data_IF_129385015817
#
_entry.id   IF_129385015817
#
_cell.length_a   1.000
_cell.length_b   1.000
_cell.length_c   1.000
_cell.angle_alpha   90.00
_cell.angle_beta   90.00
_cell.angle_gamma   90.00
#
_symmetry.space_group_name_H-M   'P 1'
#
loop_
_entity.id
_entity.type
_entity.pdbx_description
1 polymer ?
#
# COMPACT_ATOMS: atom_id res chain seq x y z
N UNK A 1 -17.08 -44.21 9.87
CA UNK A 1 -15.42 -44.66 9.88
C UNK A 1 -14.90 -43.06 10.05
N UNK A 2 -13.77 -43.37 10.59
CA UNK A 2 -12.75 -42.24 11.10
C UNK A 2 -11.61 -42.08 10.15
N UNK A 3 -11.92 -42.72 8.92
CA UNK A 3 -11.13 -42.51 7.91
C UNK A 3 -11.31 -41.74 7.12
N UNK A 4 -12.21 -40.23 6.76
CA UNK A 4 -12.47 -39.26 5.88
C UNK A 4 -11.57 -38.70 6.96
N UNK A 5 -11.53 -38.71 8.33
CA UNK A 5 -10.31 -37.20 8.76
C UNK A 5 -8.78 -37.80 8.63
N UNK A 6 -8.88 -39.00 8.70
CA UNK A 6 -7.64 -39.32 8.53
C UNK A 6 -6.88 -38.87 6.92
N UNK A 7 -7.49 -39.25 6.04
CA UNK A 7 -7.37 -38.70 4.72
C UNK A 7 -7.02 -37.53 4.44
N UNK A 8 -7.95 -36.47 5.21
CA UNK A 8 -8.21 -35.30 4.79
C UNK A 8 -6.47 -34.73 5.90
N UNK A 9 -6.10 -35.29 6.69
CA UNK A 9 -4.45 -35.19 7.49
C UNK A 9 -3.42 -35.56 6.57
N UNK A 10 -3.35 -36.89 6.02
CA UNK A 10 -2.33 -37.07 4.88
C UNK A 10 -2.37 -35.89 3.83
N UNK A 11 -3.44 -35.56 2.99
CA UNK A 11 -4.27 -34.75 2.23
C UNK A 11 -2.58 -33.06 2.83
N UNK A 12 -3.34 -32.49 4.01
CA UNK A 12 -2.76 -31.74 4.47
C UNK A 12 -1.08 -31.86 4.37
N UNK A 13 -0.66 -33.35 4.32
CA UNK A 13 0.96 -33.45 4.51
C UNK A 13 0.96 -33.47 3.21
N UNK A 14 0.41 -33.03 2.18
CA UNK A 14 0.81 -33.09 0.81
C UNK A 14 0.47 -31.93 0.25
N UNK A 15 -0.16 -31.06 0.87
CA UNK A 15 -0.12 -29.81 0.26
C UNK A 15 -0.23 -28.40 1.00
N UNK A 16 0.49 -28.38 2.23
CA UNK A 16 1.25 -27.24 2.57
C UNK A 16 2.25 -26.65 2.30
N UNK A 17 2.90 -27.00 0.78
CA UNK A 17 3.69 -26.75 -0.06
C UNK A 17 3.34 -25.91 -1.10
N UNK A 18 1.51 -26.52 -1.72
CA UNK A 18 1.27 -25.80 -2.81
C UNK A 18 0.36 -24.49 -2.39
N UNK A 19 0.87 -23.17 -3.38
CA UNK A 19 0.44 -21.88 -3.11
C UNK A 19 -1.09 -22.13 -3.02
N UNK A 20 -2.41 -21.38 -2.59
CA UNK A 20 -3.28 -21.75 -2.31
C UNK A 20 -4.11 -22.75 -1.32
N UNK A 21 -3.48 -24.06 -1.31
CA UNK A 21 -4.10 -25.10 -0.81
C UNK A 21 -3.77 -25.04 0.30
N UNK A 22 -2.33 -24.86 0.61
CA UNK A 22 -1.88 -24.92 1.99
C UNK A 22 -2.02 -24.73 2.86
N UNK A 23 -3.23 -23.68 3.43
CA UNK A 23 -3.95 -23.06 4.46
C UNK A 23 -5.26 -23.53 4.44
N UNK A 24 -6.10 -23.70 3.57
CA UNK A 24 -7.47 -23.68 3.50
C UNK A 24 -7.84 -25.27 4.06
N UNK A 25 -6.65 -26.34 3.60
CA UNK A 25 -6.98 -27.68 3.59
C UNK A 25 -7.09 -28.43 4.99
N UNK A 26 -5.39 -28.12 5.74
CA UNK A 26 -5.21 -28.24 7.16
C UNK A 26 -6.40 -27.99 8.19
N UNK A 27 -7.23 -26.55 7.87
CA UNK A 27 -8.30 -26.06 8.77
C UNK A 27 -9.30 -26.55 8.24
N UNK A 28 -9.90 -27.26 7.16
CA UNK A 28 -10.72 -28.04 6.88
C UNK A 28 -10.78 -29.69 7.59
N UNK A 29 -9.58 -29.99 7.56
CA UNK A 29 -9.55 -31.39 8.37
C UNK A 29 -9.40 -30.65 9.77
N UNK A 30 -9.15 -29.87 10.85
CA UNK A 30 -9.36 -29.47 11.72
C UNK A 30 -10.60 -29.58 12.42
N UNK A 31 -11.12 -28.53 11.42
CA UNK A 31 -12.69 -28.37 12.01
C UNK A 31 -13.73 -29.75 11.85
N UNK A 32 -13.15 -30.11 10.66
CA UNK A 32 -14.16 -31.49 10.52
C UNK A 32 -14.07 -32.83 11.51
N UNK A 33 -12.43 -32.66 12.02
CA UNK A 33 -11.87 -33.92 13.12
C UNK A 33 -12.59 -33.49 14.45
N UNK A 34 -12.62 -31.77 14.79
CA UNK A 34 -12.94 -31.74 16.31
C UNK A 34 -14.77 -32.12 15.95
N UNK A 35 -14.87 -31.58 14.99
CA UNK A 35 -16.66 -32.12 14.90
C UNK A 35 -17.10 -33.89 15.07
N UNK A 36 -16.14 -34.54 14.48
CA UNK A 36 -16.40 -35.87 14.67
C UNK A 36 -16.07 -36.54 15.98
N UNK A 37 -15.13 -36.12 16.42
CA UNK A 37 -15.02 -35.80 17.96
C UNK A 37 -15.91 -35.63 18.80
N UNK A 38 -16.71 -34.74 18.64
CA UNK A 38 -18.00 -34.41 19.44
C UNK A 38 -18.92 -35.57 19.28
N UNK A 39 -18.96 -35.41 17.97
CA UNK A 39 -20.42 -36.31 17.62
C UNK A 39 -20.31 -37.68 17.46
N UNK A 40 -18.95 -38.35 17.48
CA UNK A 40 -19.38 -39.95 17.48
C UNK A 40 -17.49 -40.33 18.43
N UNK A 41 -17.99 -40.39 19.76
CA UNK A 41 -16.51 -40.34 20.75
C UNK A 41 -16.23 -41.80 21.00
N UNK A 42 -17.19 -43.10 19.76
CA UNK A 42 -16.87 -44.49 19.64
C UNK A 42 -15.42 -44.95 19.04
N UNK A 43 -14.90 -43.95 17.91
CA UNK A 43 -13.88 -43.99 16.92
C UNK A 43 -12.52 -43.28 17.17
N UNK A 44 -11.95 -43.04 18.40
CA UNK A 44 -11.32 -42.01 18.94
C UNK A 44 -9.57 -41.94 17.82
N UNK A 45 -9.54 -43.07 18.17
CA UNK A 45 -7.56 -43.20 17.61
C UNK A 45 -7.68 -42.69 16.21
N UNK A 46 -8.57 -43.14 14.79
CA UNK A 46 -8.02 -42.65 13.58
C UNK A 46 -8.31 -40.88 13.46
N UNK A 47 -9.76 -40.24 14.22
CA UNK A 47 -9.62 -39.59 14.21
C UNK A 47 -8.64 -38.34 14.95
N UNK A 48 -7.94 -38.72 15.96
CA UNK A 48 -7.34 -38.52 16.38
C UNK A 48 -5.79 -38.19 15.38
N UNK A 49 -5.67 -39.06 14.66
CA UNK A 49 -4.15 -38.75 13.92
C UNK A 49 -4.27 -37.80 12.99
N UNK A 50 -5.83 -38.02 12.25
CA UNK A 50 -6.36 -36.59 11.49
C UNK A 50 -6.24 -35.51 12.28
N UNK A 51 -6.87 -35.02 12.77
CA UNK A 51 -6.26 -33.91 14.14
C UNK A 51 -4.99 -33.34 13.89
N UNK A 52 -4.28 -34.94 14.34
CA UNK A 52 -2.56 -34.28 14.86
C UNK A 52 -2.03 -33.95 13.82
N UNK A 53 -2.15 -34.77 12.26
CA UNK A 53 -1.70 -34.52 11.22
C UNK A 53 -1.84 -33.35 10.50
N UNK A 54 -3.37 -32.73 10.42
CA UNK A 54 -4.03 -31.27 10.24
C UNK A 54 -2.92 -30.15 10.73
N UNK A 55 -3.39 -30.91 12.00
CA UNK A 55 -2.37 -29.73 13.00
C UNK A 55 -0.49 -29.57 12.60
N UNK A 56 -0.12 -30.70 12.25
CA UNK A 56 1.33 -30.44 11.95
C UNK A 56 1.13 -29.64 10.50
N UNK A 57 0.65 -30.08 9.39
CA UNK A 57 0.46 -29.30 7.83
C UNK A 57 -0.47 -27.94 8.29
N UNK A 58 -1.27 -27.45 9.32
CA UNK A 58 -0.88 -25.63 9.54
C UNK A 58 -0.17 -25.30 9.90
N UNK A 59 0.42 -26.02 10.71
CA UNK A 59 1.91 -25.30 11.40
C UNK A 59 3.27 -24.88 10.17
N UNK A 60 3.27 -26.13 9.36
CA UNK A 60 4.72 -25.99 8.56
C UNK A 60 3.94 -25.12 7.82
N UNK A 61 2.55 -25.03 6.85
CA UNK A 61 2.02 -23.95 5.73
C UNK A 61 2.43 -22.67 6.72
N UNK A 62 2.00 -21.99 7.87
CA UNK A 62 2.40 -21.09 8.08
C UNK A 62 3.84 -20.51 8.65
N UNK A 63 4.67 -21.37 8.74
CA UNK A 63 6.20 -21.32 8.89
C UNK A 63 6.38 -21.25 7.62
N UNK A 64 6.23 -21.77 6.44
CA UNK A 64 6.35 -21.42 4.93
C UNK A 64 6.23 -20.42 4.51
N UNK A 65 5.08 -19.83 4.90
CA UNK A 65 4.15 -18.19 4.73
C UNK A 65 5.36 -17.28 5.15
N UNK A 66 5.31 -17.42 6.38
CA UNK A 66 6.77 -16.68 6.88
C UNK A 66 8.00 -16.48 6.79
N UNK A 67 8.92 -17.75 5.62
CA UNK A 67 9.89 -17.80 5.84
C UNK A 67 9.94 -17.33 4.18
N UNK A 68 8.60 -17.25 3.51
CA UNK A 68 8.70 -16.77 2.30
C UNK A 68 8.90 -15.07 2.26
N UNK A 69 8.12 -14.87 3.18
CA UNK A 69 7.81 -13.38 3.16
C UNK A 69 9.46 -12.74 3.52
N UNK A 70 9.80 -13.02 4.58
CA UNK A 70 10.95 -12.46 5.28
C UNK A 70 12.46 -13.32 4.19
N UNK A 71 12.58 -14.42 3.71
CA UNK A 71 13.11 -14.68 2.17
C UNK A 71 12.75 -13.89 0.93
N UNK A 72 11.98 -12.82 0.83
CA UNK A 72 11.93 -11.70 -0.02
C UNK A 72 12.12 -10.71 1.02
N UNK A 73 12.51 -10.17 1.52
CA UNK A 73 13.45 -9.38 2.05
C UNK A 73 14.89 -9.02 1.10
N UNK A 74 14.63 -7.76 0.57
CA UNK A 74 15.79 -7.58 -0.21
C UNK A 74 16.76 -7.43 0.75
N UNK A 75 18.30 -7.92 0.30
CA UNK A 75 19.42 -7.40 0.98
C UNK A 75 19.67 -6.15 1.99
N UNK A 76 18.79 -6.38 3.63
CA UNK A 76 19.38 -5.58 4.38
C UNK A 76 20.12 -5.78 5.10
N UNK A 77 21.08 -6.98 4.87
CA UNK A 77 22.65 -6.96 5.94
C UNK A 77 24.15 -7.65 4.84
N UNK A 78 23.56 -6.93 3.87
CA UNK A 78 25.25 -7.40 3.11
C UNK A 78 26.02 -5.64 3.03
N UNK A 79 26.94 -5.65 4.28
CA UNK A 79 28.05 -4.74 4.75
C UNK A 79 29.09 -5.88 4.48
N UNK A 80 29.45 -5.38 3.09
CA UNK A 80 31.07 -5.46 2.86
C UNK A 80 31.22 -4.19 1.36
N UNK A 81 32.56 -3.30 2.19
CA UNK A 81 33.12 -2.50 1.18
C UNK A 81 33.79 -2.92 0.55
N UNK A 82 33.62 -2.96 -0.60
CA UNK A 82 34.34 -3.79 -1.70
C UNK A 82 34.35 -3.54 -2.98
N UNK A 83 34.70 -2.35 -3.68
CA UNK A 83 35.08 -1.98 -4.96
C UNK A 83 34.49 -2.74 -6.24
N UNK A 84 33.85 -1.78 -7.21
CA UNK A 84 33.57 -1.29 -8.73
C UNK A 84 32.88 -2.33 -9.28
N UNK A 85 31.64 -2.46 -9.53
CA UNK A 85 31.70 -2.15 -11.35
C UNK A 85 30.34 -1.45 -11.61
N UNK A 86 30.88 -0.03 -11.95
CA UNK A 86 29.98 0.57 -13.04
C UNK A 86 27.86 0.59 -13.31
N UNK A 87 27.69 1.15 -11.96
CA UNK A 87 26.45 2.68 -12.09
C UNK A 87 26.71 2.71 -11.17
N UNK A 88 27.11 4.27 -11.21
CA UNK A 88 26.97 5.06 -10.09
C UNK A 88 26.09 5.95 -9.95
N UNK A 89 25.10 5.27 -8.84
CA UNK A 89 23.74 6.28 -8.76
C UNK A 89 24.03 7.55 -8.24
N UNK A 90 23.40 8.63 -8.55
CA UNK A 90 23.78 9.92 -7.82
C UNK A 90 23.16 9.98 -6.03
N UNK A 91 23.96 11.34 -5.31
CA UNK A 91 24.18 11.13 -4.13
C UNK A 91 22.81 11.07 -3.81
N UNK A 92 22.10 11.03 -3.25
CA UNK A 92 20.57 11.07 -2.51
C UNK A 92 20.39 12.98 -2.46
N UNK A 93 19.79 13.12 -3.36
CA UNK A 93 19.59 14.95 -3.34
C UNK A 93 20.70 15.74 -4.99
N UNK A 94 20.88 15.14 -5.16
CA UNK A 94 21.98 15.67 -6.55
C UNK A 94 21.09 16.20 -7.94
N UNK A 95 19.25 15.72 -7.81
CA UNK A 95 18.80 15.92 -8.79
C UNK A 95 17.90 17.46 -8.15
N UNK A 96 18.11 18.32 -9.00
CA UNK A 96 17.02 19.29 -8.30
C UNK A 96 15.29 18.95 -8.64
N UNK A 97 14.65 19.33 -7.66
CA UNK A 97 13.50 18.29 -7.71
C UNK A 97 11.96 19.31 -8.02
N UNK A 98 11.74 18.72 -9.73
CA UNK A 98 10.76 19.57 -10.32
C UNK A 98 9.63 18.86 -10.18
N UNK A 99 8.51 19.17 -9.97
CA UNK A 99 6.69 18.56 -10.30
C UNK A 99 6.80 18.08 -11.75
N UNK A 100 7.52 17.57 -12.69
CA UNK A 100 7.67 16.92 -14.21
C UNK A 100 7.19 16.01 -14.13
N UNK A 101 6.59 14.85 -13.44
CA UNK A 101 5.81 13.56 -13.83
C UNK A 101 6.58 12.38 -13.65
N UNK A 102 7.22 12.84 -13.70
CA UNK A 102 8.61 11.61 -13.92
C UNK A 102 9.71 11.26 -13.03
N UNK A 103 9.05 10.39 -12.01
CA UNK A 103 9.99 10.07 -10.67
C UNK A 103 11.83 9.76 -11.44
N UNK A 104 12.56 10.85 -10.90
CA UNK A 104 13.79 9.81 -11.21
C UNK A 104 14.40 9.44 -9.71
N UNK A 105 15.22 8.57 -10.30
CA UNK A 105 16.44 8.26 -9.07
C UNK A 105 17.35 9.11 -8.47
N UNK A 106 16.80 9.19 -7.35
CA UNK A 106 17.55 10.37 -6.08
C UNK A 106 17.16 11.37 -6.16
N UNK A 107 15.66 11.85 -6.61
CA UNK A 107 14.83 12.81 -6.86
C UNK A 107 14.40 13.37 -5.62
N UNK A 108 13.69 11.52 -5.06
CA UNK A 108 13.29 11.84 -3.62
C UNK A 108 14.27 10.87 -2.60
N UNK A 109 14.35 11.41 -1.41
CA UNK A 109 15.20 10.40 0.06
C UNK A 109 14.29 9.16 0.10
N UNK A 110 13.23 9.39 0.21
CA UNK A 110 12.39 8.05 0.66
C UNK A 110 11.25 7.64 -0.26
N UNK A 111 10.99 6.56 -0.06
CA UNK A 111 9.37 5.77 -0.72
C UNK A 111 9.38 4.24 -0.18
N UNK A 112 8.05 4.13 -0.70
CA UNK A 112 7.30 2.91 0.35
C UNK A 112 6.41 2.48 -0.80
N UNK A 113 6.72 1.19 -0.82
CA UNK A 113 5.55 0.65 -1.90
C UNK A 113 4.51 0.08 -0.46
N UNK A 114 3.38 0.52 -1.44
CA UNK A 114 1.87 -0.21 -0.70
C UNK A 114 1.36 -1.30 -1.85
N UNK A 115 0.08 -2.07 -1.25
CA UNK A 115 -0.56 -2.80 -1.91
C UNK A 115 -1.36 -2.12 -3.37
N UNK A 116 -1.75 -2.90 -4.21
CA UNK A 116 -2.13 -2.88 -5.84
C UNK A 116 -1.10 -2.17 -6.45
N UNK A 117 0.04 -1.70 -5.82
CA UNK A 117 1.13 -1.19 -7.20
C UNK A 117 0.55 0.27 -6.31
N UNK A 118 0.71 1.06 -5.82
CA UNK A 118 1.03 2.06 -5.37
C UNK A 118 2.16 2.43 -4.41
N UNK A 119 3.17 3.58 -5.21
CA UNK A 119 4.13 3.89 -4.36
C UNK A 119 4.11 5.29 -3.85
N UNK A 120 4.54 5.63 -2.79
CA UNK A 120 5.00 7.25 -2.21
C UNK A 120 6.07 6.76 -2.56
N UNK A 121 6.71 8.37 -2.52
CA UNK A 121 8.11 9.06 -2.33
C UNK A 121 7.88 9.99 -1.61
N UNK A 122 8.72 10.24 -0.68
CA UNK A 122 8.74 12.07 -0.20
C UNK A 122 10.53 12.32 0.13
N UNK A 123 10.11 13.59 0.59
CA UNK A 123 11.29 14.58 1.19
C UNK A 123 11.01 15.46 1.86
N UNK A 124 12.13 16.04 2.55
CA UNK A 124 11.16 17.37 3.28
C UNK A 124 12.66 18.76 3.24
N UNK A 125 12.42 19.53 3.24
CA UNK A 125 13.09 20.41 3.84
C UNK A 125 12.50 21.64 4.98
N UNK A 126 13.34 22.47 5.57
CA UNK A 126 13.05 23.09 6.95
C UNK A 126 11.55 23.74 6.32
N UNK A 127 10.88 23.90 5.06
CA UNK A 127 9.64 24.37 5.01
C UNK A 127 8.23 23.90 4.47
N UNK A 128 9.49 22.94 3.48
CA UNK A 128 8.23 21.93 2.64
C UNK A 128 8.57 20.74 2.73
N UNK A 129 7.34 20.20 2.31
CA UNK A 129 7.38 18.83 1.80
C UNK A 129 7.14 18.64 0.60
N UNK A 130 7.73 17.85 0.32
CA UNK A 130 7.77 16.75 -1.55
C UNK A 130 7.16 15.76 -1.75
N UNK A 131 6.04 15.36 -2.78
CA UNK A 131 5.73 14.26 -2.50
C UNK A 131 5.44 13.65 -3.73
N UNK A 132 5.44 12.38 -4.06
CA UNK A 132 5.56 11.87 -5.33
C UNK A 132 4.54 10.55 -4.94
N UNK A 133 2.97 10.39 -6.09
CA UNK A 133 2.58 9.77 -5.58
C UNK A 133 2.49 8.75 -6.94
N UNK A 134 2.60 7.52 -6.99
CA UNK A 134 2.25 7.05 -8.52
C UNK A 134 1.37 5.37 -8.17
N UNK A 135 0.85 5.26 -9.29
CA UNK A 135 0.08 3.89 -9.15
C UNK A 135 -0.30 3.67 -10.57
N UNK A 136 -0.57 2.00 -10.74
CA UNK A 136 -0.95 1.75 -12.04
C UNK A 136 -2.46 1.63 -12.39
N UNK A 137 -3.22 3.23 -13.19
CA UNK A 137 -4.88 3.66 -13.17
C UNK A 137 -4.39 4.23 -14.19
N UNK A 138 -5.91 4.41 -15.19
CA UNK A 138 -6.08 5.62 -15.93
C UNK A 138 -6.78 6.65 -15.09
N UNK A 139 -7.58 6.41 -13.75
CA UNK A 139 -7.91 7.96 -13.09
C UNK A 139 -7.35 8.34 -12.09
N UNK A 140 -7.54 8.98 -10.95
CA UNK A 140 -7.53 9.62 -10.30
C UNK A 140 -6.02 8.90 -9.01
N UNK A 141 -5.17 9.55 -8.28
CA UNK A 141 -4.72 9.36 -7.33
C UNK A 141 -4.52 10.01 -6.28
N UNK A 142 -4.21 9.81 -4.90
CA UNK A 142 -4.42 10.92 -3.93
C UNK A 142 -3.62 10.53 -2.80
N UNK A 143 -3.62 11.59 -2.05
CA UNK A 143 -2.47 11.29 -0.85
C UNK A 143 -3.72 12.11 0.10
N UNK A 144 -4.02 11.69 1.20
CA UNK A 144 -4.98 12.39 2.58
C UNK A 144 -3.90 12.42 3.69
N UNK A 145 -3.76 13.52 4.43
CA UNK A 145 -2.44 13.38 5.60
C UNK A 145 -4.02 13.53 6.82
N UNK A 146 -3.92 13.26 7.67
CA UNK A 146 -4.94 12.72 8.46
C UNK A 146 -3.66 12.74 10.18
N UNK A 147 -4.70 13.28 11.39
CA UNK A 147 -4.14 13.52 12.67
C UNK A 147 -4.75 12.21 13.21
N UNK A 148 -5.83 11.23 12.82
CA UNK A 148 -5.58 10.23 13.50
C UNK A 148 -6.71 9.21 12.38
N UNK A 149 -6.65 7.96 13.01
CA UNK A 149 -6.88 6.84 12.19
C UNK A 149 -8.58 6.60 12.73
N UNK A 150 -9.83 6.63 11.40
CA UNK A 150 -10.79 6.75 11.63
C UNK A 150 -11.86 8.24 12.56
N UNK A 151 -11.47 9.39 12.53
CA UNK A 151 -12.00 10.46 13.31
C UNK A 151 -10.92 11.05 12.50
N UNK A 152 -11.39 12.09 12.48
CA UNK A 152 -11.23 13.62 12.06
C UNK A 152 -11.25 14.17 10.30
N UNK A 153 -11.26 15.44 9.91
CA UNK A 153 -10.99 15.26 8.01
C UNK A 153 -9.54 14.76 7.86
N UNK A 154 -9.78 14.87 6.38
CA UNK A 154 -8.54 14.80 5.60
C UNK A 154 -8.61 15.57 4.98
N UNK A 155 -7.10 15.91 5.34
CA UNK A 155 -6.79 17.20 4.08
C UNK A 155 -5.74 16.25 2.85
N UNK A 156 -6.43 16.45 1.85
CA UNK A 156 -6.56 15.95 0.42
C UNK A 156 -5.58 16.14 -0.48
N UNK A 157 -4.72 16.35 -1.26
CA UNK A 157 -3.74 16.13 -2.86
C UNK A 157 -4.67 14.94 -3.10
N UNK A 158 -5.54 15.46 -4.42
CA UNK A 158 -5.82 14.44 -5.50
C UNK A 158 -5.10 14.89 -7.33
N UNK A 159 -5.21 13.47 -7.54
CA UNK A 159 -5.05 14.03 -9.25
C UNK A 159 -5.33 13.20 -9.85
N UNK A 160 -5.06 13.57 -11.42
CA UNK A 160 -5.33 12.94 -12.43
C UNK A 160 -5.13 13.45 -13.94
N UNK A 161 -4.61 12.35 -15.02
CA UNK A 161 -4.25 13.42 -16.57
C UNK A 161 -5.76 13.17 -17.10
N UNK A 162 -6.30 14.08 -17.87
CA UNK A 162 -7.55 13.53 -18.40
C UNK A 162 -6.85 12.78 -19.89
N UNK A 163 -7.94 12.96 -20.65
CA UNK A 163 -8.02 11.83 -22.38
C UNK A 163 -6.49 12.63 -22.92
N UNK A 164 -6.53 14.06 -23.17
CA UNK A 164 -5.41 14.58 -23.55
C UNK A 164 -3.97 14.94 -23.08
N UNK A 165 -3.69 13.79 -21.83
CA UNK A 165 -2.47 14.07 -21.03
C UNK A 165 -2.47 15.34 -19.90
N UNK A 166 -3.53 15.74 -20.02
CA UNK A 166 -3.34 17.02 -19.44
C UNK A 166 -3.72 16.88 -17.63
N UNK A 167 -2.72 17.38 -16.93
CA UNK A 167 -2.71 17.29 -15.45
C UNK A 167 -3.60 17.80 -14.84
N UNK A 168 -4.56 17.41 -13.98
CA UNK A 168 -5.98 17.89 -12.92
C UNK A 168 -5.34 17.66 -11.81
N UNK A 169 -5.08 18.77 -10.76
CA UNK A 169 -5.13 18.66 -9.82
C UNK A 169 -5.69 19.28 -8.67
N UNK A 170 -5.94 18.73 -7.20
CA UNK A 170 -7.11 19.06 -6.33
C UNK A 170 -6.93 19.14 -5.13
N UNK A 171 -6.78 20.59 -4.33
CA UNK A 171 -6.47 20.71 -3.43
C UNK A 171 -7.94 20.73 -1.98
N UNK A 172 -8.09 19.17 -1.55
CA UNK A 172 -9.63 19.16 -1.02
C UNK A 172 -9.23 19.26 0.46
N UNK A 173 -10.85 19.07 1.12
CA UNK A 173 -10.90 18.77 2.51
C UNK A 173 -12.06 17.85 2.22
N UNK A 174 -11.74 16.63 3.16
CA UNK A 174 -12.95 16.05 3.48
C UNK A 174 -13.11 15.69 5.01
N UNK A 175 -14.81 16.53 4.65
CA UNK A 175 -15.09 15.81 6.20
C UNK A 175 -15.77 15.08 6.88
N UNK A 176 -16.13 14.91 7.93
CA UNK A 176 -15.54 13.88 8.43
C UNK A 176 -17.47 13.15 8.00
N UNK A 177 -18.19 13.74 7.44
CA UNK A 177 -19.45 13.54 6.97
C UNK A 177 -20.00 12.26 6.38
N UNK A 178 -20.66 11.32 6.57
CA UNK A 178 -21.08 9.96 6.22
C UNK A 178 -21.40 9.79 5.25
N UNK A 179 -21.27 10.51 4.03
CA UNK A 179 -21.33 10.46 2.14
C UNK A 179 -20.71 10.94 1.55
N UNK A 180 -19.50 10.83 2.28
CA UNK A 180 -17.97 10.83 1.69
C UNK A 180 -17.79 12.01 1.00
N UNK A 181 -18.69 13.30 0.69
CA UNK A 181 -18.33 14.47 -0.11
C UNK A 181 -17.07 15.14 -0.23
N UNK A 182 -16.37 15.50 -0.81
CA UNK A 182 -14.85 15.91 -1.22
C UNK A 182 -15.08 17.95 -1.19
N UNK A 183 -15.24 18.17 -0.69
CA UNK A 183 -15.22 20.34 -0.98
C UNK A 183 -13.98 20.59 -1.36
N UNK A 184 -14.02 21.42 -2.62
CA UNK A 184 -12.83 21.98 -2.38
C UNK A 184 -12.48 22.89 -1.75
N UNK A 185 -11.57 23.14 -0.64
CA UNK A 185 -11.08 23.80 -0.13
C UNK A 185 -11.37 25.24 -0.03
N UNK A 186 -10.79 26.00 -1.71
CA UNK A 186 -11.93 27.59 -1.75
C UNK A 186 -13.07 27.47 -0.98
N UNK A 187 -13.89 26.27 -1.56
CA UNK A 187 -15.41 26.49 -1.73
C UNK A 187 -15.53 26.33 0.40
N UNK A 188 -14.81 26.38 1.02
CA UNK A 188 -14.95 26.35 2.46
C UNK A 188 -14.46 27.38 2.87
N UNK A 189 -14.23 28.43 2.27
CA UNK A 189 -13.30 29.26 2.68
C UNK A 189 -11.70 29.28 3.11
N UNK A 190 -11.29 28.34 3.14
CA UNK A 190 -9.60 27.91 2.93
C UNK A 190 -8.99 29.11 1.72
N UNK A 191 -7.58 28.68 1.79
CA UNK A 191 -6.83 29.33 0.89
C UNK A 191 -6.44 28.20 0.57
N UNK A 192 -5.91 28.06 -1.01
CA UNK A 192 -4.92 27.33 -1.67
C UNK A 192 -3.93 27.10 -0.80
N UNK A 193 -2.98 26.40 -0.49
CA UNK A 193 -1.72 25.84 0.39
C UNK A 193 -0.88 25.31 -0.87
N UNK A 194 -1.12 24.89 -1.94
CA UNK A 194 -0.43 24.50 -3.05
C UNK A 194 0.64 26.11 -3.54
N UNK A 195 1.76 25.78 -3.23
CA UNK A 195 2.75 27.33 -3.85
C UNK A 195 3.52 26.72 -4.98
N UNK A 196 3.88 25.69 -5.45
CA UNK A 196 4.11 25.27 -6.85
C UNK A 196 3.10 24.03 -6.92
N UNK A 197 2.94 23.51 -8.14
CA UNK A 197 2.55 22.14 -8.53
C UNK A 197 2.57 21.62 -9.74
N UNK A 198 3.16 20.80 -10.44
CA UNK A 198 3.31 20.40 -11.95
C UNK A 198 3.07 19.16 -12.13
N UNK A 199 2.31 18.87 -13.22
CA UNK A 199 2.07 17.42 -14.12
C UNK A 199 1.46 16.53 -13.21
N UNK A 200 0.47 16.10 -12.97
CA UNK A 200 -0.20 15.02 -13.58
C UNK A 200 -0.27 14.28 -14.78
N UNK A 201 0.63 13.44 -15.13
CA UNK A 201 0.93 13.00 -16.10
C UNK A 201 0.81 11.36 -16.09
N UNK A 202 0.07 10.77 -17.28
CA UNK A 202 -0.38 9.34 -17.26
C UNK A 202 1.28 9.09 -18.19
N UNK A 203 2.21 8.55 -17.24
CA UNK A 203 3.15 7.45 -18.21
C UNK A 203 2.41 6.41 -19.10
N UNK A 204 3.06 6.24 -20.45
CA UNK A 204 2.45 5.49 -20.90
C UNK A 204 3.82 4.12 -20.37
N UNK A 205 3.14 3.07 -20.48
CA UNK A 205 3.29 1.58 -20.59
C UNK A 205 5.07 1.43 -20.89
N UNK A 206 5.25 0.45 -19.61
CA UNK A 206 7.07 -0.04 -20.02
C UNK A 206 6.65 -0.89 -21.40
N UNK A 207 6.87 -1.23 -22.57
CA UNK A 207 6.85 -1.56 -23.29
C UNK A 207 6.31 -3.53 -23.22
N UNK A 208 7.09 -4.29 -21.99
CA UNK A 208 6.68 -5.26 -21.81
C UNK A 208 6.00 -5.40 -20.36
N UNK A 209 4.90 -4.43 -20.09
CA UNK A 209 3.93 -4.23 -19.05
C UNK A 209 2.49 -3.50 -19.80
N UNK A 210 2.07 -3.66 -20.20
CA UNK A 210 0.37 -2.92 -21.01
C UNK A 210 -0.30 -2.20 -19.47
N UNK A 211 0.11 -2.13 -18.43
CA UNK A 211 -0.27 -0.84 -17.59
C UNK A 211 -0.04 0.70 -17.80
N UNK A 212 -0.83 1.39 -17.92
CA UNK A 212 -1.05 2.81 -17.83
C UNK A 212 -0.91 3.79 -16.07
N UNK A 213 0.29 4.03 -15.75
CA UNK A 213 0.19 4.54 -14.59
C UNK A 213 0.01 6.29 -14.49
N UNK A 214 -0.49 6.85 -13.18
CA UNK A 214 -0.94 8.02 -13.10
C UNK A 214 0.20 8.50 -11.96
N UNK A 215 0.97 9.37 -12.27
CA UNK A 215 1.88 9.41 -11.25
C UNK A 215 1.39 11.34 -11.06
N UNK A 216 1.24 11.49 -9.26
CA UNK A 216 1.17 12.67 -8.85
C UNK A 216 2.58 13.34 -8.19
N UNK A 217 2.85 14.79 -8.53
CA UNK A 217 4.14 15.69 -7.74
C UNK A 217 3.47 16.67 -7.43
N UNK A 218 3.87 17.05 -5.96
CA UNK A 218 3.57 18.22 -5.57
C UNK A 218 4.09 18.58 -4.13
N UNK A 219 4.19 20.14 -3.79
CA UNK A 219 5.15 20.39 -2.70
C UNK A 219 3.98 21.09 -1.71
N UNK A 220 4.10 21.27 -0.97
CA UNK A 220 3.33 21.98 0.17
C UNK A 220 4.40 22.59 1.48
N UNK A 221 3.65 23.83 1.85
CA UNK A 221 4.36 23.84 3.16
C UNK A 221 4.08 22.92 4.31
N UNK A 222 5.08 22.21 5.14
CA UNK A 222 4.96 21.81 6.43
C UNK A 222 3.53 22.46 7.66
N UNK A 223 3.48 24.03 7.47
CA UNK A 223 2.65 24.89 7.96
C UNK A 223 2.33 25.84 7.16
N UNK A 224 1.14 25.24 6.62
CA UNK A 224 0.40 26.47 6.03
C UNK A 224 -0.27 27.20 6.47
N UNK A 225 -0.95 27.52 7.63
CA UNK A 225 -1.41 27.79 8.82
C UNK A 225 -3.27 28.18 8.44
N UNK A 226 -3.84 27.27 7.63
CA UNK A 226 -4.79 27.01 7.18
C UNK A 226 -5.79 26.32 8.28
N UNK A 227 -6.92 26.56 8.32
CA UNK A 227 -7.75 25.74 9.49
C UNK A 227 -7.88 24.02 8.72
N UNK A 228 -7.88 23.94 7.54
CA UNK A 228 -8.12 22.93 6.76
C UNK A 228 -7.50 21.88 6.16
N UNK A 229 -6.12 22.51 6.49
CA UNK A 229 -4.65 21.67 6.67
C UNK A 229 -4.18 21.05 7.47
N UNK A 230 -3.57 20.16 7.43
CA UNK A 230 -2.89 19.30 8.52
C UNK A 230 -1.58 19.65 8.30
N UNK A 231 -1.12 20.35 9.82
CA UNK A 231 0.11 20.41 10.17
C UNK A 231 0.93 19.12 9.75
N UNK A 232 1.89 19.57 9.35
CA UNK A 232 3.47 18.23 8.97
C UNK A 232 4.86 18.66 10.37
N UNK A 233 4.85 17.71 11.20
CA UNK A 233 5.91 17.41 12.17
C UNK A 233 6.88 16.60 11.77
N UNK A 234 8.10 16.82 12.15
CA UNK A 234 9.43 15.75 11.87
C UNK A 234 8.82 14.75 13.14
N UNK A 235 9.11 13.66 12.29
CA UNK A 235 9.37 12.32 12.73
C UNK A 235 7.75 11.46 11.69
N UNK A 236 6.72 10.70 12.60
CA UNK A 236 6.32 10.21 11.76
C UNK A 236 4.76 11.35 11.65
N UNK A 237 4.17 11.00 9.75
CA UNK A 237 2.59 11.74 10.07
C UNK A 237 1.74 10.36 9.13
N UNK A 238 0.99 10.39 9.26
CA UNK A 238 -0.55 9.13 8.81
C UNK A 238 -0.79 9.88 7.58
N UNK A 239 -0.81 9.27 6.72
CA UNK A 239 -1.17 9.70 5.31
C UNK A 239 -2.54 8.20 5.32
N UNK A 240 -3.61 8.94 4.16
CA UNK A 240 -4.22 7.71 3.53
C UNK A 240 -4.09 7.90 1.94
N UNK A 241 -3.81 6.53 1.36
CA UNK A 241 -3.37 6.54 0.02
C UNK A 241 -4.71 6.28 -0.72
N UNK A 242 -4.93 6.35 -1.73
CA UNK A 242 -6.68 6.15 -2.50
C UNK A 242 -5.80 6.31 -3.94
N UNK A 243 -6.61 5.29 -4.94
CA UNK A 243 -6.38 5.10 -6.46
C UNK A 243 -8.00 5.23 -6.73
N UNK A 244 -8.28 5.88 -7.91
CA UNK A 244 -9.30 5.61 -8.65
C UNK A 244 -9.48 5.20 -9.82
N UNK A 245 -10.63 4.59 -10.52
CA UNK A 245 -10.51 4.35 -11.87
C UNK A 245 -11.00 5.00 -13.37
N UNK A 246 -11.51 6.30 -12.71
CA UNK A 246 -11.74 7.28 -13.63
C UNK A 246 -11.01 8.49 -13.38
N UNK A 247 -11.63 9.24 -13.95
CA UNK A 247 -11.22 10.64 -13.82
C UNK A 247 -12.17 11.77 -12.82
N UNK A 248 -13.30 11.07 -12.57
CA UNK A 248 -14.14 11.50 -11.82
C UNK A 248 -13.89 11.52 -10.26
N UNK A 249 -13.33 12.67 -9.57
CA UNK A 249 -12.73 12.71 -8.58
C UNK A 249 -14.24 12.34 -6.97
N UNK A 250 -15.13 12.21 -7.26
CA UNK A 250 -16.19 12.54 -6.49
C UNK A 250 -16.87 10.16 -6.46
N UNK A 251 -16.35 9.79 -7.85
CA UNK A 251 -16.41 8.16 -7.43
C UNK A 251 -15.68 7.78 -6.22
N UNK A 252 -16.04 6.97 -5.70
CA UNK A 252 -15.18 5.69 -4.35
C UNK A 252 -14.10 5.21 -5.31
N UNK A 253 -12.81 5.35 -3.76
CA UNK A 253 -11.65 4.99 -4.79
C UNK A 253 -12.00 3.08 -5.01
N UNK A 254 -11.07 2.70 -6.21
CA UNK A 254 -11.02 1.64 -6.63
C UNK A 254 -10.10 1.20 -5.14
N UNK A 255 -8.97 1.48 -4.81
CA UNK A 255 -7.83 0.99 -3.60
C UNK A 255 -8.15 2.19 -2.54
N UNK A 256 -7.58 1.85 -1.22
CA UNK A 256 -7.77 2.67 -0.41
C UNK A 256 -6.38 2.38 1.01
N UNK A 257 -5.81 2.88 1.66
CA UNK A 257 -4.90 2.25 2.82
C UNK A 257 -4.52 3.33 3.37
N UNK A 258 -3.71 3.47 4.27
CA UNK A 258 -2.89 4.05 5.40
C UNK A 258 -1.50 3.78 4.84
N UNK A 259 -0.82 4.54 5.44
CA UNK A 259 0.14 4.76 5.85
C UNK A 259 0.85 5.41 6.46
N UNK A 260 2.12 5.70 6.43
CA UNK A 260 3.22 7.00 7.49
C UNK A 260 4.22 7.30 6.29
N UNK A 261 4.24 8.43 6.39
CA UNK A 261 5.66 9.07 5.72
C UNK A 261 6.32 9.95 7.22
N UNK A 262 7.85 9.53 7.33
CA UNK A 262 8.74 9.68 8.36
C UNK A 262 9.48 11.23 7.71
N UNK A 263 9.48 12.54 8.28
CA UNK A 263 10.04 13.60 7.67
C UNK A 263 10.75 13.92 8.66
N UNK A 264 12.07 14.45 8.18
CA UNK A 264 13.26 14.68 8.88
C UNK A 264 13.30 16.09 9.62
#
# INVERSE_FOLDING_TARGET
MGGEVLVLGIIAMGTWLIPFFGLPVPIIGLVWGVLILRRRPAKKGMTISGVILSSIGLFLAVSYTIISVLGTAPDIFNTSPGNNDGVVSPPPGSVEWQADGVIEPGEYKNYQNYSAGVQIYWMNDDQFVYIGIKAVTEGWVAVSFIEELRSGGEDTIMGYADSSKQGHIFDLWASTQPDGTKENDQQLGGQSSMLDWAAVTIIQVDEEQDASNTVLEFRRRLSTGDVYDIQLLAGPNLIIWSVGSTDDINNSPLYRGYGVIELE
#
